data_IF_828082389566
#
_entry.id   IF_828082389566
#
_cell.length_a   1.000
_cell.length_b   1.000
_cell.length_c   1.000
_cell.angle_alpha   90.00
_cell.angle_beta   90.00
_cell.angle_gamma   90.00
#
_symmetry.space_group_name_H-M   'P 1'
#
loop_
_entity.id
_entity.type
_entity.pdbx_description
1 polymer ?
#
# COMPACT_ATOMS: atom_id res chain seq x y z
N UNK A 1 -31.33 -1.71 53.76
CA UNK A 1 -30.67 -0.25 53.08
C UNK A 1 -29.22 0.00 52.45
N UNK A 2 -28.81 -0.80 52.90
CA UNK A 2 -27.03 -0.72 52.18
C UNK A 2 -27.06 -1.62 51.31
N UNK A 3 -27.29 -3.05 50.94
CA UNK A 3 -27.17 -3.81 50.09
C UNK A 3 -27.73 -3.19 48.38
N UNK A 4 -28.69 -2.25 48.41
CA UNK A 4 -28.98 -2.05 47.06
C UNK A 4 -28.07 -0.41 46.90
N UNK A 5 -27.35 0.06 47.59
CA UNK A 5 -26.08 1.19 47.76
C UNK A 5 -25.13 0.59 46.90
N UNK A 6 -24.35 -1.05 47.74
CA UNK A 6 -23.20 -1.36 46.90
C UNK A 6 -23.82 -1.94 46.03
N UNK A 7 -24.84 -2.62 45.87
CA UNK A 7 -25.47 -2.87 44.27
C UNK A 7 -25.06 -1.34 43.09
N UNK A 8 -25.86 -0.71 43.24
CA UNK A 8 -25.83 0.75 42.74
C UNK A 8 -24.10 1.29 42.34
N UNK A 9 -23.70 1.13 43.66
CA UNK A 9 -22.00 1.76 43.53
C UNK A 9 -21.33 0.88 42.25
N UNK A 10 -21.52 -0.62 42.17
CA UNK A 10 -20.88 -1.85 41.75
C UNK A 10 -21.26 -1.60 40.10
N UNK A 11 -22.92 -1.35 39.66
CA UNK A 11 -23.21 -0.91 38.41
C UNK A 11 -22.85 0.55 37.89
N UNK A 12 -22.67 1.34 38.55
CA UNK A 12 -21.83 2.73 38.02
C UNK A 12 -20.43 2.64 37.79
N UNK A 13 -19.65 1.38 38.51
CA UNK A 13 -18.14 1.26 38.22
C UNK A 13 -18.01 0.34 36.79
N UNK A 14 -18.87 -0.67 37.04
CA UNK A 14 -19.55 -1.65 35.38
C UNK A 14 -19.42 -0.51 33.99
N UNK A 15 -20.45 0.45 34.24
CA UNK A 15 -20.86 1.24 33.68
C UNK A 15 -19.55 2.24 33.38
N UNK A 16 -19.06 2.61 33.90
CA UNK A 16 -17.52 3.65 33.80
C UNK A 16 -16.56 2.61 32.96
N UNK A 17 -16.20 1.28 33.31
CA UNK A 17 -15.35 0.66 32.94
C UNK A 17 -16.04 0.30 31.23
N UNK A 18 -16.86 0.26 30.93
CA UNK A 18 -17.55 -0.35 29.70
C UNK A 18 -17.10 0.66 29.22
N UNK A 19 -17.51 2.53 29.63
CA UNK A 19 -17.35 3.21 29.00
C UNK A 19 -15.63 3.44 28.34
N UNK A 20 -14.45 3.42 29.22
CA UNK A 20 -13.60 3.93 29.21
C UNK A 20 -12.86 2.24 27.90
N UNK A 21 -13.78 1.23 28.27
CA UNK A 21 -13.00 0.15 27.30
C UNK A 21 -13.68 0.69 25.54
N UNK A 22 -14.71 1.29 25.76
CA UNK A 22 -15.44 1.69 24.54
C UNK A 22 -14.54 2.39 23.73
N UNK A 23 -13.99 3.53 24.44
CA UNK A 23 -13.05 4.98 24.49
C UNK A 23 -11.64 4.32 23.93
N UNK A 24 -11.28 3.47 24.58
CA UNK A 24 -9.64 2.98 24.06
C UNK A 24 -10.31 2.40 22.78
N UNK A 25 -11.38 1.70 22.43
CA UNK A 25 -11.56 0.29 21.44
C UNK A 25 -12.10 1.98 20.27
N UNK A 26 -12.19 3.14 20.29
CA UNK A 26 -12.59 4.13 19.48
C UNK A 26 -10.73 4.48 18.77
N UNK A 27 -10.28 5.08 19.88
CA UNK A 27 -9.30 4.97 20.11
C UNK A 27 -8.11 4.25 19.07
N UNK A 28 -8.53 2.48 19.37
CA UNK A 28 -7.79 2.03 18.60
C UNK A 28 -8.35 1.64 17.13
N UNK A 29 -9.63 1.82 16.70
CA UNK A 29 -10.01 2.06 15.30
C UNK A 29 -9.69 3.47 14.66
N UNK A 30 -9.39 3.91 15.47
CA UNK A 30 -9.52 5.45 14.26
C UNK A 30 -8.04 5.92 14.75
N UNK A 31 -7.13 5.72 15.51
CA UNK A 31 -5.65 6.15 15.29
C UNK A 31 -4.53 4.54 15.01
N UNK A 32 -4.67 3.50 15.96
CA UNK A 32 -3.46 2.80 15.65
C UNK A 32 -4.16 2.01 13.90
N UNK A 33 -5.25 1.58 13.94
CA UNK A 33 -5.33 0.76 12.92
C UNK A 33 -5.25 1.22 10.85
N UNK A 34 -5.82 2.68 11.02
CA UNK A 34 -5.41 3.77 9.96
C UNK A 34 -3.27 3.63 9.37
N UNK A 35 -2.84 3.36 10.58
CA UNK A 35 -1.63 3.70 10.49
C UNK A 35 -0.69 2.31 9.55
N UNK A 36 -1.48 1.42 9.72
CA UNK A 36 -0.55 0.53 9.22
C UNK A 36 -1.64 -0.38 7.81
N UNK A 37 -2.13 0.64 7.10
CA UNK A 37 -2.88 0.05 5.72
C UNK A 37 -1.59 0.96 4.97
N UNK A 38 -0.39 1.83 5.27
CA UNK A 38 0.52 1.86 4.09
C UNK A 38 1.01 1.27 3.15
N UNK A 39 0.30 1.23 2.09
CA UNK A 39 1.26 0.55 1.04
C UNK A 39 2.43 0.91 0.64
N UNK A 40 3.60 0.50 0.56
CA UNK A 40 4.98 0.89 0.25
C UNK A 40 4.26 1.89 -1.23
N UNK A 41 5.47 2.62 -1.92
CA UNK A 41 5.34 3.22 -2.95
C UNK A 41 6.28 2.97 -3.42
N UNK A 42 6.57 2.58 -4.64
CA UNK A 42 8.02 2.36 -5.70
C UNK A 42 7.89 3.00 -6.70
N UNK A 43 9.66 3.54 -6.73
CA UNK A 43 9.60 4.55 -7.97
C UNK A 43 9.72 3.33 -9.06
N UNK A 44 9.29 3.90 -10.21
CA UNK A 44 9.42 3.16 -11.16
C UNK A 44 10.75 3.34 -12.35
N UNK A 45 11.62 2.54 -12.34
CA UNK A 45 12.68 2.41 -12.68
C UNK A 45 12.77 2.70 -14.10
N UNK A 46 13.67 3.41 -14.67
CA UNK A 46 13.87 3.90 -16.05
C UNK A 46 14.05 3.08 -17.22
N UNK A 47 13.23 2.41 -17.78
CA UNK A 47 13.27 1.33 -18.74
C UNK A 47 13.53 2.00 -20.39
N UNK A 48 13.36 2.95 -20.28
CA UNK A 48 13.99 3.06 -21.65
C UNK A 48 15.31 2.87 -22.48
N UNK A 49 15.30 2.84 -23.36
CA UNK A 49 16.67 2.05 -23.99
C UNK A 49 17.34 0.73 -23.58
N UNK A 50 16.81 -0.02 -22.23
CA UNK A 50 17.07 -1.40 -21.92
C UNK A 50 16.46 -1.81 -22.87
N UNK A 51 17.17 -3.67 -22.71
CA UNK A 51 17.05 -4.43 -23.57
C UNK A 51 15.46 -5.30 -23.17
N UNK A 52 14.81 -5.94 -23.54
CA UNK A 52 13.51 -6.24 -22.84
C UNK A 52 14.07 -6.86 -21.81
N UNK A 53 14.82 -8.08 -21.69
CA UNK A 53 15.19 -8.81 -20.22
C UNK A 53 15.80 -8.63 -19.36
N UNK A 54 16.54 -7.25 -19.68
CA UNK A 54 17.12 -5.98 -18.82
C UNK A 54 15.95 -5.25 -18.43
N UNK A 55 15.31 -4.86 -18.71
CA UNK A 55 13.13 -4.17 -18.19
C UNK A 55 12.70 -5.10 -17.46
N UNK A 56 12.68 -7.09 -17.63
CA UNK A 56 12.06 -7.37 -17.09
C UNK A 56 12.52 -7.48 -15.46
N UNK A 57 14.10 -7.64 -15.53
CA UNK A 57 14.85 -7.73 -14.82
C UNK A 57 14.75 -6.52 -13.71
N UNK A 58 14.50 -5.35 -14.12
CA UNK A 58 14.54 -4.18 -12.98
C UNK A 58 13.25 -3.95 -12.70
N UNK A 59 12.51 -4.23 -13.70
CA UNK A 59 11.22 -4.20 -12.61
C UNK A 59 10.83 -5.09 -11.72
N UNK A 60 11.23 -6.42 -12.39
CA UNK A 60 10.83 -7.50 -10.58
C UNK A 60 11.97 -7.63 -9.43
N UNK A 61 12.92 -6.55 -9.92
CA UNK A 61 13.75 -6.33 -8.58
C UNK A 61 13.13 -5.34 -7.56
N UNK A 62 12.43 -4.38 -8.63
CA UNK A 62 11.87 -3.28 -7.83
C UNK A 62 10.64 -3.72 -7.45
N UNK A 63 10.37 -4.82 -7.67
CA UNK A 63 8.99 -5.32 -7.19
C UNK A 63 7.77 -5.02 -7.70
N UNK A 64 7.97 -4.96 -8.97
CA UNK A 64 6.97 -4.67 -9.13
C UNK A 64 6.83 -5.29 -10.26
N UNK A 65 5.27 -5.87 -10.87
CA UNK A 65 4.82 -6.88 -12.21
C UNK A 65 5.44 -6.24 -13.68
N UNK A 66 5.73 -7.08 -14.15
CA UNK A 66 5.55 -6.57 -16.21
C UNK A 66 3.93 -7.20 -16.59
N UNK A 67 3.76 -6.06 -17.13
CA UNK A 67 2.59 -6.20 -18.03
C UNK A 67 3.29 -7.04 -19.34
N UNK A 68 1.87 -8.21 -19.31
CA UNK A 68 2.34 -9.05 -20.15
C UNK A 68 1.88 -8.21 -21.70
N UNK A 69 0.95 -7.34 -21.98
CA UNK A 69 1.21 -6.32 -23.01
C UNK A 69 1.96 -5.75 -23.51
N UNK A 70 2.58 -6.43 -24.65
CA UNK A 70 3.68 -5.70 -24.91
C UNK A 70 3.39 -5.21 -26.35
N UNK A 71 3.39 -3.87 -26.73
CA UNK A 71 3.15 -2.81 -27.85
C UNK A 71 4.45 -2.77 -28.59
N UNK A 72 4.81 -3.60 -30.20
CA UNK A 72 5.81 -3.66 -30.59
C UNK A 72 5.45 -2.45 -32.12
N UNK A 73 6.59 -1.47 -31.63
CA UNK A 73 6.39 -0.37 -32.71
C UNK A 73 7.35 0.16 -33.15
N UNK A 74 8.22 0.48 -34.72
CA UNK A 74 9.38 0.93 -35.07
C UNK A 74 9.75 2.00 -34.33
N UNK A 75 11.14 2.19 -34.63
CA UNK A 75 11.56 3.67 -34.40
C UNK A 75 12.93 3.31 -34.96
N UNK A 76 13.46 5.05 -35.46
CA UNK A 76 14.62 4.81 -35.62
C UNK A 76 15.79 5.41 -35.02
N UNK A 77 15.05 5.46 -33.36
CA UNK A 77 16.35 5.58 -32.30
C UNK A 77 16.59 4.27 -31.30
N UNK A 78 15.81 3.52 -31.24
CA UNK A 78 16.21 2.37 -30.63
C UNK A 78 16.21 1.13 -31.78
N UNK A 79 17.61 0.48 -31.35
CA UNK A 79 17.41 -0.99 -31.54
C UNK A 79 16.33 -1.99 -31.39
N UNK A 80 15.99 -2.48 -32.20
CA UNK A 80 14.87 -4.30 -31.94
C UNK A 80 15.70 -4.54 -31.00
N UNK A 81 14.08 -4.50 -30.35
CA UNK A 81 14.25 -5.58 -28.67
C UNK A 81 15.15 -4.87 -27.67
N UNK A 82 15.07 -3.48 -27.67
CA UNK A 82 14.83 -2.15 -26.72
C UNK A 82 14.05 -1.65 -26.65
N UNK A 83 13.05 -1.41 -25.06
CA UNK A 83 11.96 -0.87 -24.73
C UNK A 83 12.46 1.02 -25.22
N UNK A 84 11.67 1.57 -26.16
CA UNK A 84 11.35 2.53 -26.05
C UNK A 84 10.14 3.52 -25.68
N UNK A 85 9.11 2.84 -25.44
CA UNK A 85 8.18 3.49 -24.57
C UNK A 85 7.98 3.04 -23.38
N UNK A 86 7.37 4.09 -22.11
CA UNK A 86 7.59 3.17 -20.97
C UNK A 86 6.03 4.26 -20.25
N UNK A 87 4.86 3.56 -19.45
CA UNK A 87 3.70 4.19 -19.00
C UNK A 87 3.47 3.33 -17.56
N UNK A 88 3.92 4.12 -16.64
CA UNK A 88 3.96 5.58 -15.90
C UNK A 88 5.01 6.18 -16.27
N UNK A 89 5.82 6.94 -16.23
CA UNK A 89 7.45 7.43 -16.83
C UNK A 89 8.05 7.01 -15.76
N UNK A 90 9.61 6.92 -15.87
CA UNK A 90 10.38 7.14 -14.46
C UNK A 90 10.74 7.61 -13.04
N UNK A 91 10.86 7.52 -12.38
CA UNK A 91 10.40 8.11 -11.06
C UNK A 91 9.00 8.57 -10.60
N UNK A 92 8.22 7.83 -11.48
CA UNK A 92 6.84 7.96 -11.02
C UNK A 92 6.82 6.93 -9.96
N UNK A 93 5.88 7.70 -8.74
CA UNK A 93 5.52 6.73 -7.65
C UNK A 93 4.26 5.49 -7.86
N UNK A 94 4.14 4.30 -7.57
CA UNK A 94 3.08 3.48 -7.81
C UNK A 94 3.17 2.40 -6.74
N UNK A 95 2.15 2.02 -6.35
CA UNK A 95 1.79 1.10 -5.71
C UNK A 95 2.66 -0.21 -5.60
N UNK A 96 3.01 -1.22 -4.97
CA UNK A 96 3.55 -2.05 -4.75
C UNK A 96 2.71 -3.12 -5.67
N UNK A 97 3.56 -4.31 -6.36
CA UNK A 97 2.87 -5.31 -7.53
C UNK A 97 1.55 -4.68 -8.65
N UNK A 98 2.12 -3.37 -8.87
CA UNK A 98 1.11 -2.78 -9.99
C UNK A 98 1.85 -3.32 -11.15
N UNK A 99 1.33 -3.94 -12.38
CA UNK A 99 2.01 -4.51 -13.66
C UNK A 99 2.56 -2.95 -14.40
N UNK A 100 3.65 -2.92 -14.64
CA UNK A 100 4.04 -1.84 -15.69
C UNK A 100 4.61 -2.41 -16.95
#
# INVERSE_FOLDING_TARGET
MRRNAILFAVIKVLLVCLGVLGVIGLVFLFWIIPQQVQTPEIAVPNLIGQSYEQAVLLITSSGLAVDPVQEKKPSPDFPIGQVIEQEPPANFKIKLNKPI
#
